data_IF_086880820150
#
_entry.id   IF_086880820150
#
_cell.length_a   1.000
_cell.length_b   1.000
_cell.length_c   1.000
_cell.angle_alpha   90.00
_cell.angle_beta   90.00
_cell.angle_gamma   90.00
#
_symmetry.space_group_name_H-M   'P 1'
#
loop_
_entity.id
_entity.type
_entity.pdbx_description
1 polymer ?
#
# COMPACT_ATOMS: atom_id res chain seq x y z
N UNK A 1 1.98 16.14 -14.11
CA UNK A 1 2.50 14.66 -14.79
C UNK A 1 2.66 13.81 -13.73
N UNK A 2 2.08 12.40 -13.65
CA UNK A 2 2.32 11.81 -12.27
C UNK A 2 2.66 10.26 -12.96
N UNK A 3 4.07 9.90 -12.85
CA UNK A 3 4.55 8.66 -13.48
C UNK A 3 3.84 7.54 -12.88
N UNK A 4 3.33 6.34 -13.58
CA UNK A 4 2.64 4.99 -13.21
C UNK A 4 3.97 4.23 -12.39
N UNK A 5 3.49 3.57 -11.21
CA UNK A 5 4.90 2.98 -10.62
C UNK A 5 5.44 1.53 -11.59
N UNK A 6 6.21 2.44 -12.16
CA UNK A 6 7.64 1.54 -12.76
C UNK A 6 8.08 0.46 -11.73
N UNK A 7 8.08 -0.80 -11.87
CA UNK A 7 8.55 -1.65 -10.65
C UNK A 7 9.92 -1.52 -10.87
N UNK A 8 10.71 -1.10 -10.45
CA UNK A 8 12.66 -0.66 -10.59
C UNK A 8 13.00 0.35 -9.62
N UNK A 9 13.44 0.36 -8.80
CA UNK A 9 14.49 1.11 -8.00
C UNK A 9 14.23 2.41 -7.78
N UNK A 10 13.11 3.12 -7.69
CA UNK A 10 13.00 4.68 -6.71
C UNK A 10 12.35 4.17 -5.19
N UNK A 11 12.81 4.77 -4.16
CA UNK A 11 12.53 4.51 -3.06
C UNK A 11 11.57 5.50 -2.82
N UNK A 12 10.68 5.18 -2.34
CA UNK A 12 9.41 5.22 -1.90
C UNK A 12 9.47 6.84 -1.08
N UNK A 13 9.46 7.88 -1.43
CA UNK A 13 8.52 8.48 -0.52
C UNK A 13 7.98 8.03 0.89
N UNK A 14 8.03 8.94 1.80
CA UNK A 14 7.85 8.71 3.39
C UNK A 14 6.20 8.67 3.66
N UNK A 15 5.71 9.47 2.19
CA UNK A 15 3.63 9.64 2.08
C UNK A 15 3.49 8.65 0.73
N UNK A 16 4.02 7.88 0.17
CA UNK A 16 4.04 7.09 -0.44
C UNK A 16 4.29 5.59 0.33
N UNK A 17 5.26 5.68 1.18
CA UNK A 17 5.29 4.29 2.29
C UNK A 17 4.15 4.35 3.03
N UNK A 18 3.67 5.53 3.88
CA UNK A 18 2.52 5.51 4.74
C UNK A 18 1.28 5.03 3.76
N UNK A 19 0.64 5.57 2.59
CA UNK A 19 -0.22 4.90 1.68
C UNK A 19 0.12 3.50 1.12
N UNK A 20 0.81 2.51 1.29
CA UNK A 20 0.84 1.01 1.03
C UNK A 20 1.10 0.72 2.16
N UNK A 21 1.63 1.44 3.76
CA UNK A 21 1.79 0.74 4.64
C UNK A 21 -0.47 0.52 4.87
N UNK A 22 -0.65 1.59 4.89
CA UNK A 22 -2.57 1.81 5.30
C UNK A 22 -3.05 0.64 3.96
N UNK A 23 -2.60 0.65 3.02
CA UNK A 23 -3.43 -0.13 1.90
C UNK A 23 -3.09 -1.90 2.24
N UNK A 24 -1.51 -1.84 2.67
CA UNK A 24 -1.87 -3.27 3.32
C UNK A 24 -2.31 -4.04 4.37
N UNK A 25 -2.52 -2.77 5.35
CA UNK A 25 -3.27 -2.73 6.87
C UNK A 25 -4.61 -2.64 6.85
N UNK A 26 -4.91 -2.67 5.29
CA UNK A 26 -6.48 -2.57 5.19
C UNK A 26 -7.39 -4.22 5.58
N UNK A 27 -7.97 -4.13 6.10
CA UNK A 27 -9.51 -5.46 5.81
C UNK A 27 -9.79 -5.74 4.62
N UNK A 28 -9.68 -7.36 4.41
CA UNK A 28 -9.56 -7.83 3.31
C UNK A 28 -8.58 -7.69 1.79
N UNK A 29 -7.74 -7.01 1.83
CA UNK A 29 -6.58 -6.51 1.51
C UNK A 29 -5.56 -6.79 1.41
N UNK A 30 -5.25 -8.83 0.67
CA UNK A 30 -4.40 -9.72 1.18
C UNK A 30 -3.19 -9.31 -0.39
N UNK A 31 -2.30 -9.78 -0.28
CA UNK A 31 -0.81 -9.88 -1.16
C UNK A 31 -1.40 -10.06 -2.74
N UNK A 32 -2.08 -10.65 -3.11
CA UNK A 32 -3.18 -10.53 -4.51
C UNK A 32 -3.72 -9.60 -4.77
N UNK A 33 -4.39 -9.09 -3.72
CA UNK A 33 -5.69 -8.18 -3.84
C UNK A 33 -4.38 -6.64 -3.95
N UNK A 34 -3.87 -6.61 -2.94
CA UNK A 34 -2.57 -5.01 -3.23
C UNK A 34 -2.23 -4.95 -4.55
N UNK A 35 -1.54 -6.06 -4.86
CA UNK A 35 -1.05 -6.00 -6.38
C UNK A 35 -1.89 -5.89 -7.61
N UNK A 36 -2.89 -6.14 -7.64
CA UNK A 36 -4.27 -5.98 -8.11
C UNK A 36 -4.49 -4.31 -8.14
N UNK A 37 -4.80 -4.02 -6.94
CA UNK A 37 -5.34 -2.45 -6.76
C UNK A 37 -3.81 -2.23 -7.30
N UNK A 38 -2.77 -2.20 -7.24
CA UNK A 38 -1.39 -1.35 -7.41
C UNK A 38 -1.24 -0.79 -9.20
N UNK A 39 -1.70 -2.25 -9.53
CA UNK A 39 -1.70 -2.51 -11.28
C UNK A 39 -3.06 -1.82 -11.68
N UNK A 40 -3.64 -1.91 -11.34
CA UNK A 40 -5.18 -1.10 -11.64
C UNK A 40 -5.02 0.22 -11.31
N UNK A 41 -4.64 0.83 -9.85
CA UNK A 41 -4.79 2.02 -9.94
C UNK A 41 -3.43 3.18 -10.16
N UNK A 42 -2.44 2.23 -10.51
CA UNK A 42 -0.86 3.00 -10.20
C UNK A 42 -0.16 3.44 -9.17
N UNK A 43 -1.17 3.53 -7.93
CA UNK A 43 -1.07 3.75 -6.53
C UNK A 43 -1.74 3.72 -5.41
N UNK A 44 -0.37 3.27 -4.53
CA UNK A 44 -1.48 2.77 -3.20
C UNK A 44 -2.68 3.91 -2.84
N UNK A 45 -1.95 5.36 -2.66
CA UNK A 45 -2.88 6.56 -2.98
C UNK A 45 -4.03 6.79 -3.48
N UNK A 46 -3.97 6.43 -4.67
CA UNK A 46 -5.43 6.34 -5.33
C UNK A 46 -6.35 5.16 -5.09
N UNK A 47 -5.44 3.90 -5.08
CA UNK A 47 -6.34 2.19 -4.22
C UNK A 47 -7.24 2.86 -3.52
N UNK A 48 -6.70 3.61 -2.35
CA UNK A 48 -7.04 3.63 -1.07
C UNK A 48 -7.89 4.79 -1.38
N UNK A 49 -8.23 5.93 -2.42
CA UNK A 49 -9.41 6.57 -2.40
C UNK A 49 -10.09 5.45 -3.31
N UNK A 50 -10.09 4.77 -3.92
CA UNK A 50 -10.95 3.64 -4.59
C UNK A 50 -11.51 3.08 -3.73
N UNK A 51 -11.19 2.19 -3.02
CA UNK A 51 -11.49 1.57 -1.99
C UNK A 51 -12.90 1.68 -1.01
N UNK A 52 -13.75 2.81 -0.99
CA UNK A 52 -15.13 2.53 -0.79
C UNK A 52 -15.94 2.53 -1.39
N UNK A 53 -15.37 2.59 -3.01
CA UNK A 53 -16.35 2.85 -3.81
C UNK A 53 -16.55 1.48 -4.49
N UNK A 54 -15.35 0.79 -4.70
CA UNK A 54 -14.86 -0.62 -5.25
C UNK A 54 -16.12 -1.37 -4.19
N UNK A 55 -16.14 -1.37 -2.78
CA UNK A 55 -16.88 -2.13 -1.62
C UNK A 55 -18.61 -2.01 -2.30
N UNK A 56 -18.69 -0.52 -2.15
CA UNK A 56 -19.75 -0.24 -3.03
C UNK A 56 -20.72 -1.23 -3.83
N UNK A 57 -19.47 -1.27 -4.71
CA UNK A 57 -19.59 -1.70 -6.28
C UNK A 57 -19.86 -3.63 -5.69
N UNK A 58 -18.72 -3.99 -4.94
CA UNK A 58 -18.35 -5.32 -4.76
C UNK A 58 -19.42 -5.88 -4.07
N UNK A 59 -20.98 -5.38 -3.81
CA UNK A 59 -22.15 -5.84 -2.96
C UNK A 59 -21.55 -6.08 -0.98
N UNK A 60 -20.48 -5.52 -0.80
CA UNK A 60 -20.17 -5.86 0.96
C UNK A 60 -20.81 -4.94 1.44
N UNK A 61 -21.43 -5.19 2.36
CA UNK A 61 -22.62 -4.11 3.26
C UNK A 61 -21.39 -3.71 4.16
N UNK A 62 -20.33 -4.01 4.39
CA UNK A 62 -19.36 -3.50 5.55
C UNK A 62 -17.70 -2.72 4.76
N UNK A 63 -17.70 -1.36 5.17
CA UNK A 63 -16.65 -1.04 4.63
C UNK A 63 -15.26 -1.20 5.64
N UNK A 64 -14.24 -2.20 4.32
CA UNK A 64 -13.27 -2.56 5.61
C UNK A 64 -12.71 -0.99 6.64
N UNK A 65 -12.32 -1.06 7.55
CA UNK A 65 -11.31 -0.88 8.30
C UNK A 65 -10.20 -0.21 7.29
N UNK A 66 -10.08 1.10 7.13
CA UNK A 66 -9.13 1.82 6.55
C UNK A 66 -8.03 2.54 7.61
N UNK A 67 -6.67 2.08 7.71
CA UNK A 67 -6.01 2.80 8.90
C UNK A 67 -6.00 4.61 8.60
N UNK A 68 -5.91 4.94 9.45
CA UNK A 68 -5.67 6.47 10.03
C UNK A 68 -4.28 6.84 9.56
N UNK A 69 -3.88 7.94 8.58
CA UNK A 69 -2.23 8.52 8.66
C UNK A 69 -1.53 8.36 9.31
N UNK A 70 -1.82 8.75 10.54
CA UNK A 70 -1.27 8.60 11.86
C UNK A 70 -0.79 7.34 12.55
N UNK A 71 -1.92 6.38 12.23
CA UNK A 71 -1.87 4.95 12.61
C UNK A 71 -0.37 4.62 11.93
N UNK A 72 -0.37 4.48 10.88
CA UNK A 72 0.73 4.14 10.16
C UNK A 72 2.70 4.88 9.94
N UNK A 73 1.77 6.13 10.31
CA UNK A 73 3.17 7.39 10.80
C UNK A 73 3.77 5.90 12.19
N UNK A 74 3.03 6.07 13.37
CA UNK A 74 3.50 5.58 14.41
C UNK A 74 3.99 4.23 13.96
N UNK A 75 3.35 3.02 12.81
CA UNK A 75 4.01 2.17 12.51
C UNK A 75 5.58 2.17 11.99
N UNK A 76 5.08 2.91 11.13
CA UNK A 76 6.73 3.29 10.61
C UNK A 76 7.96 3.61 11.62
N UNK A 77 7.42 4.37 12.28
CA UNK A 77 8.46 4.94 13.54
C UNK A 77 8.29 3.40 14.13
N UNK A 78 7.67 3.01 14.88
CA UNK A 78 7.95 1.47 15.57
C UNK A 78 8.51 0.32 14.62
N UNK A 79 8.80 0.63 13.69
CA UNK A 79 8.84 -0.56 12.32
C UNK A 79 11.33 0.22 12.79
N UNK A 80 10.92 1.94 12.42
CA UNK A 80 12.30 2.19 12.07
C UNK A 80 12.96 2.18 13.87
N UNK A 81 12.62 2.12 15.18
CA UNK A 81 13.29 1.73 15.57
C UNK A 81 14.18 0.24 16.36
N UNK A 82 13.13 -0.24 15.58
CA UNK A 82 13.63 -2.07 15.65
C UNK A 82 14.54 -2.20 14.66
N UNK A 83 15.11 -1.73 13.68
CA UNK A 83 15.79 -1.35 12.76
C UNK A 83 14.95 -1.94 11.53
N UNK A 84 13.73 -2.20 11.17
CA UNK A 84 12.97 -3.04 10.29
C UNK A 84 12.70 -1.53 9.17
N UNK A 85 13.23 -2.13 7.72
CA UNK A 85 12.79 -1.31 7.05
C UNK A 85 11.85 -2.24 5.04
N UNK A 86 10.65 -0.97 5.46
CA UNK A 86 9.75 -1.56 3.90
C UNK A 86 10.53 -1.30 3.10
N UNK A 87 10.88 -2.62 2.50
CA UNK A 87 10.81 -2.90 1.07
C UNK A 87 10.19 -3.17 0.38
N UNK A 88 9.65 -2.48 -1.04
CA UNK A 88 9.06 -2.21 -1.74
C UNK A 88 8.99 -3.38 -2.49
N UNK A 89 7.69 -4.19 -3.51
CA UNK A 89 8.17 -4.95 -4.59
C UNK A 89 8.77 -4.07 -5.95
N UNK A 90 9.98 -4.29 -6.13
CA UNK A 90 11.27 -3.84 -7.18
C UNK A 90 11.74 -2.93 -6.75
N UNK A 91 12.12 -2.85 -5.35
CA UNK A 91 13.50 -2.81 -4.53
C UNK A 91 14.40 -4.01 -5.15
N UNK A 92 15.79 -3.28 -5.14
CA UNK A 92 17.09 -4.60 -5.34
C UNK A 92 16.84 -5.50 -4.23
N UNK A 93 16.69 -4.74 -3.12
CA UNK A 93 16.41 -6.00 -2.17
C UNK A 93 15.24 -6.84 -2.16
N UNK A 94 14.85 -6.92 -3.39
CA UNK A 94 13.05 -8.14 -3.25
C UNK A 94 13.84 -9.44 -4.16
N UNK A 95 14.16 -10.10 -2.94
CA UNK A 95 14.58 -11.21 -3.96
C UNK A 95 13.51 -11.86 -5.74
N UNK A 96 14.36 -12.01 -6.53
CA UNK A 96 13.51 -12.42 -7.50
C UNK A 96 12.86 -13.66 -7.85
N UNK A 97 12.71 -14.14 -6.46
CA UNK A 97 12.43 -15.88 -6.48
C UNK A 97 10.98 -16.00 -6.04
N UNK A 98 10.31 -15.18 -5.80
CA UNK A 98 8.99 -15.06 -5.06
C UNK A 98 8.25 -14.21 -5.60
#
# INVERSE_FOLDING_TARGET
MNPAPAGGGTRLSDRQRISWLRLIRTENVGPATFRDLINRFGSAEAALAMLPELVRHGGASRLPHIPSVTEAEVEIEAARRIGASFVAIGEPEYPPVL
#
